data_IF_082706954193
#
_entry.id   IF_082706954193
#
_cell.length_a   1.000
_cell.length_b   1.000
_cell.length_c   1.000
_cell.angle_alpha   90.00
_cell.angle_beta   90.00
_cell.angle_gamma   90.00
#
_symmetry.space_group_name_H-M   'P 1'
#
loop_
_entity.id
_entity.type
_entity.pdbx_description
1 polymer ?
#
# COMPACT_ATOMS: atom_id res chain seq x y z
N UNK A 1 -41.01 -7.99 34.12
CA UNK A 1 -39.96 -8.62 33.86
C UNK A 1 -38.84 -8.36 32.93
N UNK A 2 -37.54 -7.63 33.27
CA UNK A 2 -36.96 -6.69 32.45
C UNK A 2 -35.56 -7.90 32.22
N UNK A 3 -35.99 -8.27 30.43
CA UNK A 3 -34.91 -8.80 30.02
C UNK A 3 -33.78 -7.72 30.08
N UNK A 4 -32.76 -8.30 31.33
CA UNK A 4 -31.12 -7.54 31.61
C UNK A 4 -30.55 -8.27 29.74
N UNK A 5 -30.64 -7.97 29.11
CA UNK A 5 -29.59 -8.18 27.43
C UNK A 5 -27.95 -8.24 28.11
N UNK A 6 -27.80 -9.00 27.98
CA UNK A 6 -25.91 -9.83 28.41
C UNK A 6 -25.11 -8.14 27.76
N UNK A 7 -24.55 -7.73 28.07
CA UNK A 7 -23.87 -6.59 27.59
C UNK A 7 -22.87 -7.17 26.67
N UNK A 8 -22.33 -7.18 25.34
CA UNK A 8 -21.57 -7.74 24.49
C UNK A 8 -20.53 -7.13 24.81
N UNK A 9 -20.09 -8.65 25.44
CA UNK A 9 -18.44 -9.03 26.24
C UNK A 9 -17.51 -8.75 25.02
N UNK A 10 -17.14 -8.44 24.59
CA UNK A 10 -15.69 -7.92 23.97
C UNK A 10 -15.51 -8.86 22.63
N UNK A 11 -16.61 -8.33 21.91
CA UNK A 11 -16.35 -8.93 20.50
C UNK A 11 -15.24 -8.06 19.74
N UNK A 12 -14.23 -8.74 19.07
CA UNK A 12 -13.09 -8.16 18.24
C UNK A 12 -13.85 -7.35 17.07
N UNK A 13 -13.13 -6.07 18.28
CA UNK A 13 -13.73 -4.89 16.83
C UNK A 13 -13.13 -4.62 15.70
N UNK A 14 -13.19 -4.90 14.73
CA UNK A 14 -12.43 -4.78 13.05
C UNK A 14 -11.58 -3.88 13.21
N UNK A 15 -11.54 -2.92 13.74
CA UNK A 15 -9.87 -1.85 13.50
C UNK A 15 -9.07 -2.35 14.65
N UNK A 16 -9.65 -2.86 15.66
CA UNK A 16 -8.65 -3.41 16.35
C UNK A 16 -7.79 -4.34 15.92
N UNK A 17 -8.58 -5.43 15.40
CA UNK A 17 -7.98 -6.43 14.48
C UNK A 17 -6.91 -6.04 13.17
N UNK A 18 -7.74 -4.95 12.38
CA UNK A 18 -6.71 -4.05 11.83
C UNK A 18 -5.37 -3.53 12.11
N UNK A 19 -5.60 -2.88 13.05
CA UNK A 19 -4.37 -2.14 13.93
C UNK A 19 -3.52 -3.29 14.30
N UNK A 20 -4.02 -4.23 15.04
CA UNK A 20 -3.15 -5.44 15.51
C UNK A 20 -1.82 -6.20 14.10
N UNK A 21 -2.78 -6.95 12.80
CA UNK A 21 -2.32 -6.83 11.81
C UNK A 21 -1.04 -5.45 11.33
N UNK A 22 -1.46 -4.69 11.04
CA UNK A 22 -0.77 -3.41 10.84
C UNK A 22 0.33 -3.65 12.27
N UNK A 23 0.17 -3.31 13.08
CA UNK A 23 1.21 -3.18 14.21
C UNK A 23 2.58 -4.74 13.82
N UNK A 24 1.82 -5.71 13.67
CA UNK A 24 2.75 -6.84 13.80
C UNK A 24 3.16 -6.79 11.92
N UNK A 25 2.52 -6.55 10.85
CA UNK A 25 3.43 -6.08 9.83
C UNK A 25 4.87 -4.94 9.74
N UNK A 26 3.88 -3.89 10.53
CA UNK A 26 5.54 -2.87 11.15
C UNK A 26 6.24 -3.36 11.98
N UNK A 27 6.06 -3.98 12.66
CA UNK A 27 7.58 -4.63 13.51
C UNK A 27 8.59 -5.27 12.83
N UNK A 28 7.92 -6.09 11.62
CA UNK A 28 8.48 -6.83 10.84
C UNK A 28 9.29 -5.28 9.71
N UNK A 29 8.98 -4.30 9.62
CA UNK A 29 9.45 -3.01 9.08
C UNK A 29 8.80 -2.92 7.83
N UNK A 30 7.61 -3.31 7.74
CA UNK A 30 6.53 -3.08 6.41
C UNK A 30 5.46 -1.86 6.71
N UNK A 31 5.44 -1.35 5.74
CA UNK A 31 4.32 -0.52 5.46
C UNK A 31 3.14 -0.89 5.38
N UNK A 32 2.06 -0.69 6.13
CA UNK A 32 0.65 -1.25 6.25
C UNK A 32 -0.15 -0.18 5.85
N UNK A 33 -1.43 -0.63 4.90
CA UNK A 33 -2.36 0.21 4.64
C UNK A 33 -3.63 -0.81 4.78
N UNK A 34 -4.49 -0.10 4.76
CA UNK A 34 -5.96 -1.01 5.24
C UNK A 34 -6.35 -0.09 3.83
N UNK A 35 -7.00 -1.10 3.33
CA UNK A 35 -8.31 -0.66 1.83
C UNK A 35 -9.45 -1.34 2.62
N UNK A 36 -10.77 -0.50 2.59
CA UNK A 36 -12.09 -0.74 2.97
C UNK A 36 -12.73 -0.65 1.86
N UNK A 37 -13.43 -1.58 1.41
CA UNK A 37 -14.49 -2.07 0.37
C UNK A 37 -15.97 -1.86 1.42
N UNK A 38 -16.99 -1.88 0.44
CA UNK A 38 -18.38 -1.66 1.06
C UNK A 38 -18.82 -2.30 2.45
N UNK A 39 -18.20 -3.91 1.93
CA UNK A 39 -18.40 -4.72 3.03
C UNK A 39 -17.38 -5.62 3.92
N UNK A 40 -16.16 -4.67 3.09
CA UNK A 40 -15.01 -6.00 4.00
C UNK A 40 -14.07 -5.13 3.78
N UNK A 41 -12.81 -5.23 4.23
CA UNK A 41 -11.20 -4.49 3.96
C UNK A 41 -10.17 -5.48 4.01
N UNK A 42 -9.66 -5.23 3.17
CA UNK A 42 -7.56 -5.73 2.75
C UNK A 42 -7.17 -4.62 3.63
N UNK A 43 -5.85 -5.70 3.84
CA UNK A 43 -4.93 -4.96 4.45
C UNK A 43 -3.43 -5.72 3.47
N UNK A 44 -2.99 -4.38 3.13
CA UNK A 44 -1.82 -4.45 2.05
C UNK A 44 -0.14 -4.27 2.40
N UNK A 45 0.94 -4.99 2.08
CA UNK A 45 1.76 -4.43 2.72
C UNK A 45 2.90 -4.46 1.61
N UNK A 46 3.64 -3.63 1.30
CA UNK A 46 4.47 -3.50 0.42
C UNK A 46 5.76 -4.49 0.62
N UNK A 47 6.69 -5.18 -0.01
CA UNK A 47 7.40 -6.26 0.59
C UNK A 47 9.26 -5.49 -0.25
N UNK A 48 10.21 -5.46 0.44
CA UNK A 48 11.44 -5.24 0.18
C UNK A 48 11.96 -5.53 -1.39
N UNK A 49 11.44 -6.68 -2.56
CA UNK A 49 11.53 -7.15 -3.18
C UNK A 49 10.56 -6.77 -4.39
N UNK A 50 9.65 -5.32 -3.87
CA UNK A 50 8.38 -4.73 -4.80
C UNK A 50 7.79 -5.19 -5.25
N UNK A 51 7.05 -7.19 -4.43
CA UNK A 51 5.80 -7.60 -4.45
C UNK A 51 5.34 -7.02 -3.30
N UNK A 52 3.95 -7.07 -3.23
CA UNK A 52 2.84 -6.93 -2.10
C UNK A 52 2.37 -7.88 -1.46
N UNK A 53 2.16 -7.97 -0.18
CA UNK A 53 1.53 -8.68 0.30
C UNK A 53 -0.14 -8.47 1.03
N UNK A 54 -1.14 -9.12 0.45
CA UNK A 54 -2.24 -9.24 0.63
C UNK A 54 -3.07 -9.83 1.98
N UNK A 55 -3.66 -9.48 2.72
CA UNK A 55 -4.09 -10.16 3.71
C UNK A 55 -5.90 -9.50 3.70
N UNK A 56 -6.76 -10.61 3.67
CA UNK A 56 -8.54 -10.31 3.17
C UNK A 56 -8.84 -11.14 4.28
N UNK A 57 -10.13 -11.04 5.04
CA UNK A 57 -10.90 -11.97 5.27
C UNK A 57 -11.92 -12.44 4.43
N UNK A 58 -12.43 -13.35 3.98
CA UNK A 58 -13.28 -14.28 3.13
C UNK A 58 -13.99 -13.48 2.56
N UNK A 59 -13.89 -13.23 0.95
CA UNK A 59 -15.06 -11.88 0.31
C UNK A 59 -16.35 -12.63 0.05
N UNK A 60 -16.85 -13.53 0.40
CA UNK A 60 -18.45 -13.78 0.64
C UNK A 60 -18.42 -14.46 1.86
N UNK A 61 -18.69 -13.81 2.85
CA UNK A 61 -18.63 -14.48 4.57
C UNK A 61 -20.10 -15.01 4.97
N UNK A 62 -20.14 -16.41 4.85
CA UNK A 62 -21.13 -17.23 5.65
C UNK A 62 -22.38 -16.35 6.14
N UNK A 63 -21.86 -15.77 7.08
CA UNK A 63 -23.05 -14.60 7.75
C UNK A 63 -23.53 -13.23 7.36
N UNK A 64 -23.96 -12.81 7.10
CA UNK A 64 -23.92 -11.26 7.15
C UNK A 64 -23.85 -10.74 8.62
N UNK A 65 -21.97 -9.89 7.52
CA UNK A 65 -21.25 -9.18 8.69
C UNK A 65 -20.88 -9.74 10.36
N UNK A 66 -20.24 -10.91 10.20
CA UNK A 66 -19.89 -11.53 11.35
C UNK A 66 -18.36 -10.83 11.96
N UNK A 67 -18.61 -10.14 13.71
CA UNK A 67 -17.55 -9.35 14.05
C UNK A 67 -15.98 -9.38 14.37
N UNK A 68 -15.83 -10.69 13.61
CA UNK A 68 -14.59 -11.12 13.44
C UNK A 68 -14.97 -12.27 11.79
N UNK A 69 -13.51 -12.35 11.49
CA UNK A 69 -13.26 -12.90 10.09
C UNK A 69 -13.56 -14.91 10.69
N UNK A 70 -14.21 -15.06 9.87
CA UNK A 70 -14.67 -17.17 10.17
C UNK A 70 -13.30 -18.05 9.34
N UNK A 71 -12.21 -17.13 8.68
CA UNK A 71 -11.42 -17.27 7.94
C UNK A 71 -10.26 -16.61 7.07
N UNK A 72 -9.59 -16.57 6.80
CA UNK A 72 -8.29 -15.74 6.35
C UNK A 72 -7.55 -15.92 5.20
N UNK A 73 -7.42 -15.56 4.18
CA UNK A 73 -6.66 -15.53 2.86
C UNK A 73 -5.41 -14.28 2.79
N UNK A 74 -4.18 -15.42 2.54
CA UNK A 74 -3.25 -14.08 2.43
C UNK A 74 -2.38 -14.92 1.23
N UNK A 75 -2.13 -13.85 -0.13
CA UNK A 75 -2.02 -14.02 -1.19
C UNK A 75 -0.29 -12.85 -0.84
N UNK A 76 0.44 -12.88 -1.88
CA UNK A 76 1.62 -12.23 -2.39
C UNK A 76 1.51 -12.15 -3.89
N UNK A 77 1.62 -10.94 -4.26
CA UNK A 77 1.33 -10.25 -5.56
C UNK A 77 2.51 -9.75 -6.30
N UNK A 78 2.90 -9.97 -7.21
CA UNK A 78 3.77 -9.06 -8.24
C UNK A 78 3.33 -8.45 -9.09
N UNK A 79 3.15 -7.27 -9.35
CA UNK A 79 2.45 -6.29 -10.32
C UNK A 79 3.09 -6.38 -11.89
N UNK A 80 4.29 -7.16 -12.16
CA UNK A 80 4.40 -7.29 -13.18
C UNK A 80 4.15 -8.52 -14.43
N UNK A 81 4.02 -8.21 -15.10
CA UNK A 81 2.78 -8.84 -16.51
C UNK A 81 3.45 -10.05 -16.50
N UNK A 82 3.17 -11.11 -16.18
CA UNK A 82 1.81 -11.55 -16.07
C UNK A 82 1.79 -11.39 -14.70
N UNK A 83 0.64 -10.82 -13.78
CA UNK A 83 0.71 -11.01 -12.79
C UNK A 83 0.63 -12.28 -12.07
N UNK A 84 1.45 -12.40 -11.38
CA UNK A 84 1.90 -13.93 -10.61
C UNK A 84 0.83 -13.75 -8.45
N UNK A 85 0.16 -14.57 -8.73
CA UNK A 85 -0.39 -14.77 -6.96
C UNK A 85 0.81 -16.09 -6.28
N UNK A 86 0.96 -15.73 -5.09
CA UNK A 86 1.22 -16.55 -4.76
C UNK A 86 0.44 -17.10 -3.46
N UNK A 87 -0.68 -18.23 -2.81
CA UNK A 87 -0.86 -18.37 -1.86
C UNK A 87 0.13 -18.76 -0.78
N UNK A 88 0.15 -17.53 0.67
CA UNK A 88 0.77 -17.98 1.38
C UNK A 88 0.21 -18.69 2.77
N UNK A 89 -1.01 -18.22 2.87
CA UNK A 89 -2.00 -18.74 4.19
C UNK A 89 -3.18 -18.96 3.86
N UNK A 90 -4.46 -19.62 3.60
CA UNK A 90 -5.66 -19.63 2.84
C UNK A 90 -6.32 -21.01 3.90
N UNK A 91 -7.16 -20.49 4.51
CA UNK A 91 -7.81 -21.10 5.91
C UNK A 91 -9.54 -20.56 5.75
N UNK A 92 -9.95 -20.70 4.41
CA UNK A 92 -11.16 -20.79 3.67
C UNK A 92 -11.48 -22.29 3.71
N UNK A 93 -12.77 -23.24 3.98
CA UNK A 93 -13.20 -23.69 3.59
C UNK A 93 -12.41 -24.53 2.75
N UNK A 94 -12.02 -25.72 2.83
CA UNK A 94 -11.11 -26.31 2.08
C UNK A 94 -9.70 -25.97 1.28
N UNK A 95 -9.57 -24.83 1.87
CA UNK A 95 -7.76 -24.69 2.11
C UNK A 95 -6.78 -25.15 3.08
N UNK A 96 -5.85 -25.00 2.49
CA UNK A 96 -4.40 -26.19 3.14
C UNK A 96 -4.46 -25.34 4.44
N UNK A 97 -5.02 -24.66 4.95
CA UNK A 97 -5.20 -24.45 6.42
C UNK A 97 -6.48 -23.87 6.88
N UNK A 98 -7.43 -24.87 6.40
CA UNK A 98 -9.02 -24.63 6.88
C UNK A 98 -8.99 -24.88 8.76
N UNK A 99 -8.25 -25.53 9.05
CA UNK A 99 -8.10 -26.02 10.39
C UNK A 99 -8.13 -24.86 11.71
N UNK A 100 -7.22 -23.56 10.84
CA UNK A 100 -7.08 -22.82 11.46
C UNK A 100 -8.25 -21.94 11.81
N UNK A 101 -9.02 -21.46 10.65
CA UNK A 101 -10.06 -21.15 10.71
C UNK A 101 -9.75 -19.53 10.29
N UNK A 102 -10.46 -18.27 11.34
CA UNK A 102 -10.56 -16.91 11.84
C UNK A 102 -9.02 -16.68 13.19
N UNK A 103 -8.15 -17.60 13.18
CA UNK A 103 -7.27 -17.73 14.08
C UNK A 103 -6.15 -16.55 13.56
N UNK A 104 -5.99 -15.33 14.14
CA UNK A 104 -4.94 -14.15 13.76
C UNK A 104 -3.66 -14.36 14.34
N UNK A 105 -3.27 -15.58 15.36
CA UNK A 105 -2.12 -15.82 15.54
C UNK A 105 -1.43 -16.72 14.55
N UNK A 106 -2.27 -17.73 14.20
CA UNK A 106 -1.78 -19.07 13.72
C UNK A 106 -1.77 -18.19 11.89
N UNK A 107 -2.45 -17.05 11.35
CA UNK A 107 -2.05 -16.49 10.35
C UNK A 107 -0.63 -15.65 10.31
N UNK A 108 -0.79 -14.52 11.53
CA UNK A 108 0.46 -14.06 11.52
C UNK A 108 1.78 -15.14 12.15
N UNK A 109 1.54 -16.14 12.50
CA UNK A 109 2.91 -16.88 12.33
C UNK A 109 3.12 -17.61 10.89
N UNK A 110 2.24 -17.42 10.29
CA UNK A 110 2.57 -17.90 8.61
C UNK A 110 2.79 -16.82 8.05
N UNK A 111 2.51 -15.65 8.02
CA UNK A 111 3.03 -14.61 7.40
C UNK A 111 4.73 -14.44 7.58
N UNK A 112 4.99 -14.56 9.06
CA UNK A 112 6.23 -14.16 9.64
C UNK A 112 6.97 -15.39 9.15
N UNK A 113 6.60 -16.59 9.25
CA UNK A 113 7.50 -17.67 8.45
C UNK A 113 7.74 -17.48 7.14
N UNK A 114 6.78 -17.00 6.18
CA UNK A 114 6.91 -16.32 4.65
C UNK A 114 7.64 -15.06 4.87
N UNK A 115 8.04 -14.14 5.38
CA UNK A 115 9.05 -13.39 5.24
C UNK A 115 10.22 -13.39 5.82
N UNK A 116 10.18 -14.40 6.85
CA UNK A 116 11.60 -15.06 6.96
C UNK A 116 12.50 -16.22 5.78
N UNK A 117 11.62 -16.72 5.09
CA UNK A 117 11.71 -17.38 4.03
C UNK A 117 12.64 -16.74 3.12
N UNK A 118 11.44 -15.16 2.63
CA UNK A 118 12.23 -14.32 1.80
C UNK A 118 12.69 -13.02 2.24
N UNK A 119 13.78 -13.34 3.80
CA UNK A 119 14.57 -12.77 4.00
C UNK A 119 14.67 -11.65 4.65
N UNK A 120 13.25 -10.92 4.75
CA UNK A 120 13.21 -10.09 5.22
C UNK A 120 13.00 -9.96 7.11
N UNK A 121 14.26 -8.67 7.26
CA UNK A 121 14.77 -8.93 8.53
C UNK A 121 13.69 -8.11 9.47
N UNK A 122 14.10 -8.31 10.55
CA UNK A 122 12.77 -7.30 11.47
C UNK A 122 13.26 -5.94 11.49
N UNK A 123 12.54 -5.02 12.04
CA UNK A 123 12.68 -3.69 11.72
C UNK A 123 14.15 -3.20 12.37
N UNK A 124 14.61 -3.39 13.49
CA UNK A 124 15.86 -2.62 13.94
C UNK A 124 17.09 -3.36 13.01
N UNK A 125 16.83 -3.91 12.23
CA UNK A 125 18.00 -4.75 11.51
C UNK A 125 17.83 -3.99 10.11
N UNK A 126 16.67 -3.30 9.86
CA UNK A 126 17.14 -2.66 8.29
C UNK A 126 17.15 -1.50 8.86
N UNK A 127 16.75 -0.95 10.05
CA UNK A 127 17.27 0.64 10.27
C UNK A 127 19.13 0.60 10.81
N UNK A 128 19.06 -0.48 11.30
CA UNK A 128 20.65 -0.59 11.32
C UNK A 128 21.17 -0.63 9.95
N UNK A 129 20.80 -1.39 9.06
CA UNK A 129 21.30 -1.58 7.41
C UNK A 129 20.91 -0.39 6.99
N UNK A 130 20.17 0.31 6.92
CA UNK A 130 20.11 1.75 6.40
C UNK A 130 20.82 2.74 6.69
N UNK A 131 21.40 2.69 8.16
CA UNK A 131 22.05 3.71 9.11
C UNK A 131 23.39 3.35 8.49
N UNK A 132 23.91 2.67 8.26
CA UNK A 132 25.22 1.94 8.07
C UNK A 132 25.36 2.13 6.24
N UNK A 133 24.51 2.16 5.48
CA UNK A 133 24.68 2.34 4.10
C UNK A 133 24.46 3.78 4.05
N UNK A 134 23.79 4.61 4.72
CA UNK A 134 23.62 5.96 4.82
C UNK A 134 25.16 6.42 5.23
N UNK A 135 25.94 6.01 6.16
CA UNK A 135 27.05 6.50 6.78
C UNK A 135 28.73 5.87 5.80
N UNK A 136 27.73 5.02 5.44
CA UNK A 136 29.19 4.56 4.10
C UNK A 136 28.96 5.82 2.09
N UNK A 137 27.62 6.52 2.61
CA UNK A 137 27.43 7.73 1.28
C UNK A 137 28.15 9.04 1.97
N UNK A 138 28.67 8.95 2.94
CA UNK A 138 29.40 10.77 3.41
C UNK A 138 30.69 10.29 2.99
N UNK A 139 30.95 11.55 2.02
CA UNK A 139 32.79 11.53 1.51
C UNK A 139 33.23 12.23 3.27
N UNK A 140 34.54 11.75 3.56
CA UNK A 140 35.06 12.53 4.97
C UNK A 140 35.73 13.64 4.16
N UNK A 141 35.58 15.18 4.31
CA UNK A 141 35.96 16.30 4.08
C UNK A 141 35.44 17.19 3.96
N UNK A 142 34.28 17.85 4.17
CA UNK A 142 34.22 19.07 3.59
C UNK A 142 33.77 20.29 4.82
N UNK A 143 34.97 20.54 5.20
CA UNK A 143 35.10 21.74 6.37
C UNK A 143 34.50 22.83 6.32
N UNK A 144 33.62 23.35 6.88
CA UNK A 144 32.35 24.44 6.46
C UNK A 144 33.66 25.63 6.02
N UNK A 145 33.49 26.39 4.93
CA UNK A 145 34.02 27.32 4.33
C UNK A 145 33.13 28.53 5.07
N UNK A 146 33.30 29.39 6.14
CA UNK A 146 32.44 30.55 6.41
C UNK A 146 33.38 31.64 5.86
N UNK A 147 32.67 32.01 4.81
CA UNK A 147 33.10 32.67 3.96
C UNK A 147 31.78 34.36 4.27
N UNK A 148 31.76 35.32 5.10
CA UNK A 148 30.97 36.20 5.11
C UNK A 148 30.72 37.04 4.56
N UNK A 149 29.68 37.22 3.32
CA UNK A 149 29.50 38.22 2.20
C UNK A 149 29.01 39.16 3.00
N UNK A 150 29.22 40.48 2.96
CA UNK A 150 28.84 42.16 3.30
C UNK A 150 27.73 42.16 2.11
N UNK A 151 27.04 42.91 2.52
CA UNK A 151 26.12 43.94 1.91
C UNK A 151 26.66 44.52 0.88
N UNK A 152 25.97 45.19 -0.11
CA UNK A 152 25.17 46.35 -0.47
C UNK A 152 25.06 46.38 -2.21
N UNK A 153 24.65 47.34 -2.73
CA UNK A 153 22.76 47.56 -3.50
C UNK A 153 22.92 47.75 -4.85
N UNK A 154 21.76 47.62 -5.48
CA UNK A 154 21.02 47.81 -6.36
C UNK A 154 20.96 49.21 -6.86
N UNK A 155 21.14 49.54 -8.52
CA UNK A 155 20.57 50.62 -9.07
C UNK A 155 19.87 50.03 -10.22
N UNK A 156 18.77 50.94 -10.39
CA UNK A 156 17.97 50.59 -11.71
C UNK A 156 17.93 52.03 -13.21
N UNK A 157 18.15 51.77 -13.93
CA UNK A 157 18.09 52.19 -15.22
C UNK A 157 18.06 51.42 -16.40
N UNK A 158 16.21 51.57 -17.26
CA UNK A 158 15.98 52.78 -17.52
C UNK A 158 15.51 52.83 -19.39
N UNK A 159 14.37 52.35 -19.81
CA UNK A 159 14.45 52.81 -20.96
C UNK A 159 13.61 52.19 -22.42
N UNK A 160 12.52 51.15 -22.07
CA UNK A 160 11.81 51.14 -23.24
C UNK A 160 12.25 51.19 -24.48
N UNK A 161 11.69 50.12 -25.38
CA UNK A 161 10.54 50.28 -26.33
C UNK A 161 10.15 49.32 -26.99
N UNK A 162 8.64 49.69 -27.09
CA UNK A 162 7.81 49.31 -27.96
C UNK A 162 6.75 50.22 -28.81
N UNK A 163 5.94 49.65 -29.77
CA UNK A 163 5.42 48.62 -30.24
C UNK A 163 5.68 48.54 -32.01
N UNK A 164 5.19 47.18 -32.68
CA UNK A 164 4.20 47.47 -33.91
C UNK A 164 4.50 46.05 -34.28
N UNK A 165 3.23 45.23 -34.76
CA UNK A 165 1.92 45.15 -34.55
C UNK A 165 1.17 43.58 -34.88
N UNK A 166 -0.15 43.26 -34.87
CA UNK A 166 -0.76 41.41 -34.80
C UNK A 166 -0.97 41.64 -36.19
N UNK A 167 -2.15 40.47 -36.20
CA UNK A 167 -2.23 39.29 -35.41
C UNK A 167 -1.72 37.92 -35.95
N UNK A 168 -2.42 36.65 -35.64
CA UNK A 168 -3.88 36.00 -35.81
C UNK A 168 -3.65 34.57 -35.28
N UNK A 169 -5.21 34.20 -34.35
CA UNK A 169 -5.46 33.54 -34.32
C UNK A 169 -5.69 32.01 -35.25
N UNK A 170 -4.81 30.96 -34.78
CA UNK A 170 -5.44 29.96 -35.27
C UNK A 170 -6.36 28.48 -34.67
N UNK A 171 -7.56 28.98 -34.25
CA UNK A 171 -8.17 27.92 -33.62
C UNK A 171 -8.38 26.30 -34.26
N UNK A 172 -8.34 25.27 -34.22
CA UNK A 172 -8.97 23.94 -34.29
C UNK A 172 -8.56 22.78 -34.42
N UNK A 173 -8.67 21.75 -33.32
CA UNK A 173 -9.50 20.67 -34.01
C UNK A 173 -8.86 20.06 -35.12
N UNK A 174 -8.73 18.52 -34.73
CA UNK A 174 -8.98 17.55 -35.18
C UNK A 174 -8.83 16.18 -34.08
N UNK A 175 -10.43 16.07 -33.87
CA UNK A 175 -11.05 15.08 -33.40
C UNK A 175 -11.38 14.10 -34.54
N UNK A 176 -10.93 12.77 -34.55
CA UNK A 176 -11.75 11.71 -35.57
C UNK A 176 -12.67 11.56 -34.93
N UNK A 177 -14.18 11.88 -35.63
CA UNK A 177 -15.58 11.24 -35.24
C UNK A 177 -15.62 9.99 -35.62
N UNK A 178 -16.22 8.97 -35.08
CA UNK A 178 -17.02 7.93 -34.95
C UNK A 178 -17.47 7.39 -36.54
N UNK A 179 -17.51 6.01 -36.52
CA UNK A 179 -18.15 5.02 -36.98
C UNK A 179 -18.53 3.49 -36.36
N UNK A 180 -19.36 3.46 -35.91
CA UNK A 180 -19.88 1.66 -35.81
C UNK A 180 -20.75 1.42 -36.65
N UNK A 181 -20.82 0.27 -37.31
CA UNK A 181 -21.63 -0.60 -37.08
C UNK A 181 -20.87 -1.98 -37.39
N UNK A 182 -21.47 -2.82 -36.48
CA UNK A 182 -21.36 -4.50 -36.63
C UNK A 182 -22.26 -5.06 -37.98
N UNK A 183 -21.33 -6.24 -37.83
CA UNK A 183 -22.46 -7.32 -38.25
C UNK A 183 -21.93 -8.36 -37.62
N UNK A 184 -23.69 -9.67 -37.62
CA UNK A 184 -23.74 -10.72 -36.82
C UNK A 184 -23.09 -11.56 -36.60
N UNK A 185 -22.79 -13.00 -36.42
CA UNK A 185 -22.51 -14.21 -36.40
C UNK A 185 -23.81 -15.24 -37.14
N UNK A 186 -23.25 -15.88 -38.05
CA UNK A 186 -23.93 -17.14 -38.97
C UNK A 186 -23.54 -18.00 -38.80
N UNK A 187 -24.30 -19.39 -38.31
CA UNK A 187 -23.97 -20.28 -38.17
C UNK A 187 -23.96 -21.16 -36.72
#
# INVERSE_FOLDING_TARGET
>A
MHHETPSPTAASDPRRLQAALCSALGQRGLECTVEYGLSDYIVHAELPDGSSMIISPPQEPSSEHPESPESWMVTRHWSVEPAVYEVVFDSEPDGPHARHGGSVPDLLAAVDARLDQLGVPPRQEQERSGKERAATVLPPGSTPSRASVALAPSPSIGQRVLPTGPPTESSARAAPSSARPSPAPRL
#
